data_IF_334657206759
#
_entry.id   IF_334657206759
#
_cell.length_a   1.000
_cell.length_b   1.000
_cell.length_c   1.000
_cell.angle_alpha   90.00
_cell.angle_beta   90.00
_cell.angle_gamma   90.00
#
_symmetry.space_group_name_H-M   'P 1'
#
loop_
_entity.id
_entity.type
_entity.pdbx_description
1 polymer ?
#
# COMPACT_ATOMS: atom_id res chain seq x y z
N UNK A 1 -48.89 -0.58 -6.55
CA UNK A 1 -47.85 -0.02 -5.32
C UNK A 1 -47.52 -1.24 -4.50
N UNK A 2 -48.04 -1.71 -4.09
CA UNK A 2 -47.31 -3.15 -3.39
C UNK A 2 -46.64 -4.10 -3.92
N UNK A 3 -46.80 -4.82 -5.32
CA UNK A 3 -46.32 -5.84 -6.10
C UNK A 3 -44.89 -5.14 -6.56
N UNK A 4 -44.93 -3.72 -6.81
CA UNK A 4 -43.84 -3.11 -7.17
C UNK A 4 -42.81 -2.62 -6.41
N UNK A 5 -42.89 -2.73 -4.38
CA UNK A 5 -42.63 -2.70 -3.68
C UNK A 5 -41.63 -3.77 -3.35
N UNK A 6 -42.31 -4.63 -3.43
CA UNK A 6 -42.21 -6.18 -3.41
C UNK A 6 -40.98 -6.22 -4.34
N UNK A 7 -41.32 -6.60 -5.28
CA UNK A 7 -40.48 -6.74 -6.25
C UNK A 7 -38.87 -5.90 -6.56
N UNK A 8 -38.90 -4.55 -6.00
CA UNK A 8 -37.68 -4.04 -5.68
C UNK A 8 -37.34 -4.37 -4.92
N UNK A 9 -37.65 -4.87 -3.33
CA UNK A 9 -37.03 -5.61 -2.38
C UNK A 9 -36.45 -6.81 -2.70
N UNK A 10 -36.93 -7.57 -3.98
CA UNK A 10 -36.40 -9.20 -3.89
C UNK A 10 -35.37 -8.45 -4.78
N UNK A 11 -35.24 -7.54 -5.91
CA UNK A 11 -33.89 -7.30 -6.90
C UNK A 11 -32.69 -6.62 -5.22
N UNK A 12 -33.12 -5.40 -4.60
CA UNK A 12 -32.29 -5.13 -3.79
C UNK A 12 -31.52 -6.22 -2.78
N UNK A 13 -32.33 -7.06 -2.15
CA UNK A 13 -31.70 -8.58 -1.11
C UNK A 13 -31.27 -9.28 -2.05
N UNK A 14 -31.49 -9.87 -3.30
CA UNK A 14 -30.35 -10.61 -4.75
C UNK A 14 -29.37 -10.13 -4.37
N UNK A 15 -29.20 -8.55 -4.93
CA UNK A 15 -28.37 -7.97 -4.93
C UNK A 15 -27.01 -8.40 -4.04
N UNK A 16 -27.62 -7.80 -2.34
CA UNK A 16 -26.79 -7.97 -1.44
C UNK A 16 -26.37 -9.17 -1.17
N UNK A 17 -27.23 -10.25 -1.64
CA UNK A 17 -27.01 -11.86 -1.33
C UNK A 17 -25.67 -12.17 -2.38
N UNK A 18 -25.67 -11.79 -3.37
CA UNK A 18 -25.13 -11.71 -4.51
C UNK A 18 -23.08 -11.17 -3.96
N UNK A 19 -23.57 -9.73 -3.64
CA UNK A 19 -22.27 -8.99 -3.04
C UNK A 19 -21.68 -9.94 -1.80
N UNK A 20 -22.04 -10.66 -1.15
CA UNK A 20 -21.81 -10.90 -0.22
C UNK A 20 -21.27 -12.68 -0.63
N UNK A 21 -22.12 -13.16 -1.51
CA UNK A 21 -21.20 -14.22 -1.79
C UNK A 21 -19.88 -14.12 -3.03
N UNK A 22 -20.02 -12.80 -3.30
CA UNK A 22 -18.64 -13.03 -4.25
C UNK A 22 -17.77 -12.53 -3.39
N UNK A 23 -17.50 -11.49 -2.40
CA UNK A 23 -16.86 -10.85 -0.94
C UNK A 23 -16.50 -12.49 -0.29
N UNK A 24 -16.97 -13.96 -0.79
CA UNK A 24 -16.48 -14.37 -0.03
C UNK A 24 -17.06 -15.13 1.78
N UNK A 25 -17.82 -14.46 1.63
CA UNK A 25 -18.15 -14.23 3.17
C UNK A 25 -19.03 -15.66 3.95
N UNK A 26 -19.16 -16.63 2.76
CA UNK A 26 -19.79 -17.71 2.96
C UNK A 26 -18.27 -18.73 3.01
N UNK A 27 -17.21 -18.27 2.85
CA UNK A 27 -16.24 -19.27 2.31
C UNK A 27 -15.66 -19.36 3.75
N UNK A 28 -15.70 -20.82 4.21
CA UNK A 28 -14.85 -21.33 5.03
C UNK A 28 -13.20 -21.19 4.23
N UNK A 29 -11.99 -20.90 5.27
CA UNK A 29 -10.88 -20.48 4.53
C UNK A 29 -10.06 -21.32 5.48
N UNK A 30 -9.66 -23.04 5.28
CA UNK A 30 -8.60 -23.63 5.69
C UNK A 30 -6.83 -23.69 5.62
N UNK A 31 -6.42 -23.67 6.62
CA UNK A 31 -5.02 -23.28 6.05
C UNK A 31 -4.62 -24.17 5.72
N UNK A 32 -3.69 -23.97 4.50
CA UNK A 32 -2.91 -24.97 4.10
C UNK A 32 -1.89 -25.12 3.91
N UNK A 33 -1.07 -23.73 4.33
CA UNK A 33 0.74 -23.82 5.06
C UNK A 33 0.91 -24.84 5.70
N UNK A 34 2.33 -25.60 5.39
CA UNK A 34 2.48 -26.60 5.85
C UNK A 34 4.16 -26.38 6.79
N UNK A 35 4.07 -24.88 6.90
CA UNK A 35 5.58 -24.91 7.39
C UNK A 35 5.22 -24.19 9.38
N UNK A 36 6.10 -23.92 9.64
CA UNK A 36 6.02 -22.97 11.02
C UNK A 36 6.49 -21.79 10.75
N UNK A 37 5.26 -20.79 10.90
CA UNK A 37 5.08 -19.50 10.98
C UNK A 37 5.43 -18.76 12.36
N UNK A 38 6.26 -17.59 12.05
CA UNK A 38 6.82 -16.76 13.60
C UNK A 38 5.99 -15.40 13.64
N UNK A 39 5.57 -14.64 14.21
CA UNK A 39 5.59 -13.75 13.93
C UNK A 39 6.83 -12.54 14.37
N UNK A 40 6.59 -11.57 13.24
CA UNK A 40 7.98 -10.20 13.57
C UNK A 40 6.97 -9.31 13.93
N UNK A 41 6.88 -8.90 15.54
CA UNK A 41 6.40 -7.83 15.80
C UNK A 41 6.69 -6.27 15.87
N UNK A 42 6.29 -5.04 15.98
CA UNK A 42 6.98 -3.78 16.17
C UNK A 42 7.26 -2.87 14.84
N UNK A 43 6.32 -3.53 13.67
CA UNK A 43 6.07 -2.81 12.35
C UNK A 43 4.08 -2.52 12.41
N UNK A 44 4.35 -1.27 12.57
CA UNK A 44 2.97 -0.27 13.27
C UNK A 44 2.01 -0.37 11.33
N UNK A 45 1.14 -1.53 10.80
CA UNK A 45 0.49 -1.27 9.73
C UNK A 45 1.48 -0.96 8.60
N UNK A 46 1.88 -2.57 8.30
CA UNK A 46 2.92 -3.11 7.58
C UNK A 46 2.03 -3.28 6.12
N UNK A 47 2.76 -3.04 5.02
CA UNK A 47 1.86 -2.64 3.84
C UNK A 47 1.98 -3.00 2.40
N UNK A 48 3.28 -3.09 2.73
CA UNK A 48 4.41 -3.92 1.62
C UNK A 48 5.95 -4.48 1.78
N UNK A 49 5.88 -5.14 1.47
CA UNK A 49 7.45 -5.56 1.70
C UNK A 49 8.02 -6.18 0.18
N UNK A 50 9.19 -5.55 -0.13
CA UNK A 50 9.97 -6.15 -0.80
C UNK A 50 11.28 -6.79 -0.32
N UNK A 51 12.11 -7.33 -1.63
CA UNK A 51 13.87 -7.83 -0.77
C UNK A 51 14.94 -7.51 -1.51
N UNK A 52 15.75 -7.23 -1.10
CA UNK A 52 17.29 -6.86 -1.58
C UNK A 52 17.71 -8.45 -1.45
N UNK A 53 18.52 -8.57 -2.85
CA UNK A 53 19.69 -9.55 -3.73
C UNK A 53 20.07 -10.47 -2.28
N UNK A 54 20.20 -9.89 -1.63
CA UNK A 54 21.02 -10.18 -0.31
C UNK A 54 19.88 -11.08 0.89
N UNK A 55 18.69 -11.07 0.99
CA UNK A 55 17.61 -11.01 1.78
C UNK A 55 17.41 -10.52 2.42
N UNK A 56 17.83 -9.26 2.23
CA UNK A 56 17.16 -7.93 3.51
C UNK A 56 15.49 -7.60 3.44
N UNK A 57 15.03 -7.59 3.73
CA UNK A 57 13.58 -7.54 3.58
C UNK A 57 13.32 -5.64 3.86
N UNK A 58 12.87 -5.39 2.99
CA UNK A 58 12.49 -3.60 3.43
C UNK A 58 10.92 -3.49 3.35
N UNK A 59 10.63 -3.22 4.94
CA UNK A 59 9.10 -2.98 4.90
C UNK A 59 8.63 -1.66 4.90
N UNK A 60 7.46 -1.38 3.97
CA UNK A 60 6.36 -0.03 4.57
C UNK A 60 5.59 -0.46 5.26
N UNK A 61 5.53 1.19 5.87
CA UNK A 61 4.72 0.68 7.20
C UNK A 61 3.69 2.28 7.79
N UNK A 62 2.79 2.22 7.62
CA UNK A 62 1.86 3.31 8.01
C UNK A 62 0.79 3.00 8.85
N UNK A 63 0.88 4.05 10.34
CA UNK A 63 0.06 3.93 10.94
C UNK A 63 -1.31 4.51 10.45
N UNK A 64 -2.24 3.95 9.24
CA UNK A 64 -3.77 4.99 9.23
C UNK A 64 -4.72 5.04 10.30
N UNK A 65 -4.59 4.28 11.04
CA UNK A 65 -5.75 4.14 11.92
C UNK A 65 -5.32 5.37 13.00
N UNK A 66 -4.10 6.01 13.45
CA UNK A 66 -3.88 7.20 14.38
C UNK A 66 -4.27 8.46 13.07
N UNK A 67 -4.29 8.00 12.26
CA UNK A 67 -3.79 9.20 11.02
C UNK A 67 -5.81 9.55 10.72
N UNK A 68 -6.11 8.32 10.69
CA UNK A 68 -8.21 8.33 10.91
C UNK A 68 -8.15 9.39 12.28
N UNK A 69 -7.79 9.47 13.36
CA UNK A 69 -7.51 9.84 14.57
C UNK A 69 -7.29 11.09 14.56
N UNK A 70 -6.80 11.72 13.80
CA UNK A 70 -6.05 12.96 13.45
C UNK A 70 -4.75 13.38 14.20
N UNK A 71 -4.08 11.66 14.13
CA UNK A 71 -2.47 12.11 14.15
C UNK A 71 -1.71 12.06 13.05
N UNK A 72 -0.51 13.30 13.07
CA UNK A 72 -0.01 13.44 12.06
C UNK A 72 1.49 12.78 12.24
N UNK A 73 1.47 11.64 12.37
CA UNK A 73 2.44 10.69 12.54
C UNK A 73 3.06 10.09 11.21
N UNK A 74 4.04 10.37 10.89
CA UNK A 74 4.57 9.92 10.01
C UNK A 74 4.64 8.36 9.80
N UNK A 75 4.37 7.96 8.56
CA UNK A 75 5.11 6.33 8.48
C UNK A 75 6.66 6.07 8.05
N UNK A 76 6.92 4.98 7.81
CA UNK A 76 8.35 4.68 7.50
C UNK A 76 8.60 3.16 6.47
N UNK A 77 10.09 3.13 6.47
CA UNK A 77 10.34 2.43 5.82
C UNK A 77 11.44 1.24 6.81
N UNK A 78 11.35 0.03 6.98
CA UNK A 78 11.78 -0.91 7.63
C UNK A 78 12.91 -1.36 7.07
N UNK A 79 13.76 -1.70 7.88
CA UNK A 79 15.13 -2.95 7.51
C UNK A 79 14.49 -4.02 8.46
N UNK A 80 14.47 -5.29 7.83
CA UNK A 80 14.49 -6.29 8.79
C UNK A 80 15.72 -7.33 7.88
N UNK A 81 16.25 -8.27 8.45
CA UNK A 81 16.93 -9.06 8.41
C UNK A 81 16.82 -10.69 8.83
N UNK A 82 16.13 -11.46 7.58
CA UNK A 82 15.06 -12.83 8.40
C UNK A 82 16.33 -13.60 8.75
N UNK A 83 17.56 -13.93 8.46
CA UNK A 83 18.61 -14.27 8.40
C UNK A 83 19.49 -14.07 9.33
N UNK A 84 19.43 -12.86 10.09
CA UNK A 84 20.58 -12.58 11.20
C UNK A 84 20.08 -13.21 11.89
N UNK A 85 21.41 -13.55 13.19
CA UNK A 85 20.83 -13.79 14.83
C UNK A 85 20.44 -12.89 15.38
N UNK A 86 20.74 -11.70 15.20
CA UNK A 86 19.57 -10.12 15.61
C UNK A 86 19.09 -9.60 15.10
N UNK A 87 17.24 -10.13 15.09
CA UNK A 87 16.53 -9.62 14.15
C UNK A 87 15.96 -8.27 14.85
N UNK A 88 16.53 -7.51 14.41
CA UNK A 88 16.67 -6.04 14.69
C UNK A 88 15.79 -5.90 13.65
N UNK A 89 14.68 -4.33 14.10
CA UNK A 89 14.07 -3.99 12.99
C UNK A 89 14.95 -2.29 13.11
N UNK A 90 14.85 -1.85 11.86
CA UNK A 90 16.06 -0.21 11.29
C UNK A 90 14.75 0.28 10.84
N UNK A 91 14.84 1.64 11.71
CA UNK A 91 13.86 2.95 10.78
C UNK A 91 15.15 3.48 9.79
N UNK A 92 14.95 3.25 8.36
CA UNK A 92 15.36 3.93 7.98
C UNK A 92 15.05 5.36 7.34
N UNK A 93 13.99 5.85 7.33
CA UNK A 93 13.15 7.22 7.00
C UNK A 93 13.89 8.20 7.51
N UNK A 94 14.63 9.31 6.95
CA UNK A 94 14.87 10.26 7.10
C UNK A 94 13.47 11.16 7.41
N UNK A 95 13.26 11.99 8.19
CA UNK A 95 11.81 12.65 8.73
C UNK A 95 11.65 13.67 6.70
N UNK A 96 10.89 13.46 5.83
CA UNK A 96 10.56 14.25 4.98
C UNK A 96 9.52 15.62 5.39
N UNK A 97 9.91 16.69 4.60
CA UNK A 97 9.09 17.76 5.09
C UNK A 97 7.49 17.87 4.24
N UNK A 98 7.23 16.91 3.46
CA UNK A 98 5.81 16.93 2.75
C UNK A 98 4.70 15.55 3.75
N UNK A 99 5.37 14.89 4.45
CA UNK A 99 4.83 13.95 5.56
C UNK A 99 5.32 12.70 4.47
N UNK A 100 5.33 11.31 5.08
CA UNK A 100 5.77 10.27 4.47
C UNK A 100 4.61 9.30 4.88
N UNK A 101 3.30 9.04 3.78
CA UNK A 101 2.80 7.38 4.00
C UNK A 101 3.01 6.72 3.24
N UNK A 102 3.81 5.75 3.33
CA UNK A 102 4.08 4.88 1.96
C UNK A 102 3.18 3.53 1.92
N UNK A 103 2.84 3.37 0.91
CA UNK A 103 2.13 2.08 0.55
C UNK A 103 3.26 0.91 -0.06
N UNK A 104 3.16 0.55 -1.43
CA UNK A 104 3.57 -0.15 -2.08
C UNK A 104 4.89 0.33 -2.31
N UNK A 105 5.89 -0.49 -2.59
CA UNK A 105 7.44 -0.36 -2.53
C UNK A 105 8.49 -1.24 -3.31
N UNK A 106 9.51 -0.68 -4.35
CA UNK A 106 9.74 -1.90 -5.08
C UNK A 106 11.42 -1.42 -4.76
N UNK A 107 12.02 -1.91 -5.09
CA UNK A 107 13.86 -1.84 -5.42
C UNK A 107 14.14 -2.63 -6.85
N UNK A 108 15.36 -1.44 -6.93
CA UNK A 108 15.96 -1.92 -8.23
C UNK A 108 17.31 -1.66 -7.61
N UNK A 109 18.30 -3.01 -8.16
CA UNK A 109 19.35 -3.12 -7.79
C UNK A 109 20.50 -2.84 -9.12
N UNK A 110 21.37 -1.42 -8.83
CA UNK A 110 21.76 -1.53 -10.14
C UNK A 110 23.10 -2.08 -10.76
N UNK A 111 23.54 -2.47 -11.94
CA UNK A 111 25.08 -3.08 -11.77
C UNK A 111 26.34 -2.92 -10.99
N UNK A 112 26.17 -1.48 -10.95
CA UNK A 112 27.35 -0.81 -10.37
C UNK A 112 27.43 -0.85 -8.90
N UNK A 113 26.08 -1.60 -7.84
CA UNK A 113 25.63 -1.73 -7.14
C UNK A 113 25.22 -0.76 -5.93
N UNK A 114 24.55 0.09 -7.05
CA UNK A 114 23.38 0.99 -6.30
C UNK A 114 22.23 0.26 -6.09
N UNK A 115 21.50 0.91 -5.01
CA UNK A 115 19.99 0.32 -4.54
C UNK A 115 19.27 1.48 -4.86
N UNK A 116 18.33 1.42 -5.42
CA UNK A 116 16.99 2.47 -5.71
C UNK A 116 16.09 1.41 -5.16
N UNK A 117 15.46 2.43 -4.35
CA UNK A 117 13.46 2.12 -3.70
C UNK A 117 13.06 3.40 -4.32
N UNK A 118 11.46 2.38 -4.74
CA UNK A 118 10.56 3.33 -4.58
C UNK A 118 9.10 3.12 -4.06
N UNK A 119 8.58 4.38 -3.44
CA UNK A 119 7.85 4.02 -2.52
C UNK A 119 6.14 4.99 -3.03
N UNK A 120 5.07 4.54 -2.94
CA UNK A 120 4.40 5.27 -3.26
C UNK A 120 3.67 6.03 -2.12
N UNK A 121 3.67 7.08 -2.19
CA UNK A 121 3.32 8.24 -0.53
C UNK A 121 1.50 8.66 -0.67
N UNK A 122 0.82 8.28 -0.06
CA UNK A 122 -0.44 9.43 0.27
C UNK A 122 0.19 10.43 1.21
N UNK A 123 -0.04 12.06 0.39
CA UNK A 123 0.16 13.46 1.36
C UNK A 123 -0.99 13.37 1.74
N UNK A 124 -2.26 12.63 1.59
CA UNK A 124 -3.44 13.48 1.94
C UNK A 124 -3.82 12.66 3.26
N UNK A 125 -3.95 13.48 4.25
CA UNK A 125 -4.46 13.42 5.44
C UNK A 125 -6.34 12.45 5.61
N UNK A 126 -6.61 12.74 4.79
CA UNK A 126 -8.00 12.89 4.44
C UNK A 126 -8.33 11.10 3.93
N UNK A 127 -9.49 10.53 4.25
CA UNK A 127 -10.06 9.73 2.77
C UNK A 127 -10.79 10.26 1.92
N UNK A 128 -10.61 11.32 1.78
CA UNK A 128 -11.58 12.32 1.09
C UNK A 128 -11.23 13.49 -0.26
N UNK A 129 -9.54 13.61 -0.13
CA UNK A 129 -8.96 15.16 -0.60
C UNK A 129 -8.30 14.66 -1.90
N UNK A 130 -8.76 14.24 -2.91
CA UNK A 130 -7.51 13.32 -3.47
C UNK A 130 -7.40 13.67 -4.81
N UNK A 131 -7.41 15.33 -4.79
CA UNK A 131 -6.56 16.28 -6.04
C UNK A 131 -5.07 16.41 -5.88
N UNK A 132 -4.54 15.29 -6.34
CA UNK A 132 -2.77 15.17 -6.49
C UNK A 132 -2.32 14.70 -5.14
N UNK A 133 -2.93 14.41 -4.50
CA UNK A 133 -2.13 13.97 -2.56
C UNK A 133 -1.41 12.65 -2.73
N UNK A 134 -0.89 12.37 -4.14
CA UNK A 134 -0.13 11.10 -4.38
C UNK A 134 1.35 11.48 -5.18
N UNK A 135 2.25 11.10 -4.66
CA UNK A 135 3.68 10.61 -5.14
C UNK A 135 4.60 9.35 -5.05
N UNK A 136 5.52 9.25 -6.17
CA UNK A 136 6.39 8.39 -5.77
C UNK A 136 7.45 9.22 -5.40
N UNK A 137 7.90 8.50 -4.13
CA UNK A 137 9.21 9.28 -3.68
C UNK A 137 10.23 8.15 -4.43
N UNK A 138 11.47 8.48 -4.81
CA UNK A 138 12.61 7.75 -4.81
C UNK A 138 13.75 8.06 -4.05
N UNK A 139 14.15 6.79 -3.76
CA UNK A 139 15.44 6.99 -2.59
C UNK A 139 16.55 6.05 -3.21
N UNK A 140 17.47 6.13 -2.79
CA UNK A 140 19.31 5.72 -3.26
C UNK A 140 18.73 4.95 -1.73
N UNK A 141 19.25 3.46 -1.42
CA UNK A 141 19.28 2.88 -0.09
C UNK A 141 20.39 2.69 0.28
N UNK A 142 20.97 3.20 0.96
CA UNK A 142 22.81 2.98 1.77
C UNK A 142 23.02 2.21 3.07
N UNK A 143 22.44 0.85 2.93
CA UNK A 143 23.13 -0.15 4.15
C UNK A 143 22.03 0.20 5.76
N UNK A 144 22.21 1.41 5.96
CA UNK A 144 20.60 1.61 7.38
C UNK A 144 20.14 2.87 7.01
N UNK A 145 19.75 3.57 5.83
CA UNK A 145 19.73 4.76 5.55
C UNK A 145 18.52 4.70 4.31
N UNK A 146 17.80 5.61 3.96
CA UNK A 146 17.53 6.26 2.41
C UNK A 146 17.67 7.54 2.58
N UNK A 147 18.16 7.95 1.41
CA UNK A 147 18.37 9.20 0.79
C UNK A 147 17.41 9.72 -0.14
N UNK A 148 16.65 10.62 -0.18
CA UNK A 148 15.44 11.57 -0.59
C UNK A 148 16.32 11.44 -1.66
N UNK A 149 16.02 11.48 -3.01
CA UNK A 149 16.41 11.39 -4.79
C UNK A 149 15.65 12.55 -4.83
N UNK A 150 13.87 12.42 -5.60
CA UNK A 150 12.94 12.80 -6.07
C UNK A 150 11.82 12.47 -6.11
N UNK A 151 10.83 13.52 -5.93
CA UNK A 151 9.43 12.91 -5.97
C UNK A 151 8.81 13.09 -7.50
N UNK A 152 7.89 12.39 -7.69
CA UNK A 152 7.46 12.41 -8.96
C UNK A 152 5.40 12.37 -9.06
N UNK A 153 4.94 13.03 -9.58
CA UNK A 153 3.61 13.09 -8.97
C UNK A 153 3.17 13.18 -11.02
N UNK A 154 1.75 12.80 -11.17
CA UNK A 154 1.00 12.79 -12.71
C UNK A 154 -0.51 12.79 -12.60
N UNK A 155 -1.14 13.01 -13.55
CA UNK A 155 -2.25 13.25 -13.19
C UNK A 155 -3.04 11.65 -13.30
N UNK A 156 -2.04 10.79 -14.34
CA UNK A 156 -2.71 9.32 -13.97
C UNK A 156 -2.27 8.74 -12.89
N UNK A 157 -2.00 9.24 -11.40
CA UNK A 157 -1.80 8.53 -10.87
C UNK A 157 -2.73 8.97 -9.37
N UNK A 158 -4.30 8.06 -10.08
CA UNK A 158 -5.66 8.87 -9.44
C UNK A 158 -5.84 8.24 -8.17
N UNK A 159 -5.21 6.82 -8.08
CA UNK A 159 -5.18 6.32 -6.48
C UNK A 159 -3.97 4.92 -6.83
N UNK A 160 -2.59 5.47 -6.43
CA UNK A 160 -1.79 4.64 -6.34
C UNK A 160 -1.70 3.72 -5.57
N UNK A 161 -1.38 2.29 -5.67
CA UNK A 161 -1.16 1.30 -4.46
C UNK A 161 0.37 0.78 -4.77
N UNK A 162 0.38 0.17 -5.76
CA UNK A 162 1.82 -0.73 -5.78
C UNK A 162 2.51 -0.19 -6.89
N UNK A 163 3.73 -0.81 -6.70
CA UNK A 163 4.86 -0.12 -8.22
C UNK A 163 6.22 -1.02 -8.01
N UNK A 164 6.48 -1.04 -9.48
CA UNK A 164 7.76 -1.58 -10.17
C UNK A 164 8.55 -1.03 -10.52
N UNK A 165 9.74 -1.11 -10.04
CA UNK A 165 10.59 -0.22 -10.59
C UNK A 165 11.52 -0.99 -11.68
N UNK A 166 11.35 -0.46 -13.11
CA UNK A 166 12.53 -0.86 -13.92
C UNK A 166 13.77 -1.16 -13.99
N UNK A 167 14.23 0.46 -13.64
CA UNK A 167 15.81 1.27 -13.13
C UNK A 167 15.13 2.51 -12.48
N UNK A 168 16.28 3.39 -12.37
CA UNK A 168 16.12 4.37 -11.66
C UNK A 168 15.49 5.18 -12.56
N UNK A 169 14.58 5.40 -13.37
CA UNK A 169 14.01 6.52 -13.98
C UNK A 169 12.84 5.79 -14.68
N UNK A 170 12.28 4.72 -14.54
CA UNK A 170 11.07 3.92 -14.88
C UNK A 170 10.76 3.12 -13.91
N UNK A 171 9.46 3.14 -14.07
CA UNK A 171 8.50 2.39 -13.41
C UNK A 171 7.23 1.95 -13.64
N UNK A 172 6.09 1.26 -13.32
CA UNK A 172 5.11 0.99 -13.21
C UNK A 172 4.79 0.87 -11.97
N UNK A 173 3.05 1.75 -12.10
CA UNK A 173 1.83 2.15 -11.12
C UNK A 173 0.90 1.65 -11.46
N UNK A 174 -0.04 0.79 -10.29
CA UNK A 174 -0.95 0.28 -10.14
C UNK A 174 -2.18 1.40 -9.53
N UNK A 175 -2.77 1.56 -9.86
CA UNK A 175 -4.36 2.03 -9.25
C UNK A 175 -5.40 1.25 -8.79
N UNK A 176 -5.85 1.61 -7.47
CA UNK A 176 -7.26 1.34 -6.85
C UNK A 176 -8.22 0.96 -7.58
N UNK A 177 -8.36 2.87 -7.93
CA UNK A 177 -9.69 3.03 -8.77
C UNK A 177 -8.93 3.76 -10.31
N UNK A 178 -9.86 3.71 -10.98
CA UNK A 178 -9.97 4.38 -12.69
C UNK A 178 -10.35 5.89 -12.47
N UNK A 179 -11.73 6.06 -11.31
CA UNK A 179 -12.09 6.98 -11.17
C UNK A 179 -11.34 8.27 -10.57
N UNK A 180 -11.66 9.24 -10.73
CA UNK A 180 -10.86 10.57 -9.67
C UNK A 180 -12.21 11.05 -9.04
N UNK A 181 -13.31 10.95 -9.58
CA UNK A 181 -14.46 11.73 -8.23
C UNK A 181 -15.02 10.09 -7.34
N UNK A 182 -15.42 10.30 -5.97
CA UNK A 182 -15.80 9.37 -4.98
C UNK A 182 -16.75 8.61 -5.35
N UNK A 183 -18.02 9.38 -6.23
CA UNK A 183 -18.94 8.66 -6.34
C UNK A 183 -18.15 7.35 -7.26
N UNK A 184 -17.14 8.00 -8.32
CA UNK A 184 -16.99 6.78 -9.65
C UNK A 184 -16.50 5.94 -8.89
N UNK A 185 -15.68 6.07 -7.99
CA UNK A 185 -14.87 4.68 -6.71
C UNK A 185 -15.75 4.12 -6.35
N UNK A 186 -16.85 4.43 -5.61
CA UNK A 186 -18.12 3.83 -4.66
C UNK A 186 -18.64 2.75 -5.69
N UNK A 187 -18.86 3.00 -7.39
CA UNK A 187 -19.32 2.22 -8.06
C UNK A 187 -18.35 1.08 -8.70
N UNK A 188 -16.77 1.66 -8.50
CA UNK A 188 -15.99 0.61 -9.04
C UNK A 188 -15.61 -0.25 -7.72
N UNK A 189 -15.99 -0.01 -6.76
CA UNK A 189 -16.12 -0.85 -5.72
C UNK A 189 -17.28 -2.21 -5.46
N UNK A 190 -18.53 -1.40 -5.92
CA UNK A 190 -19.39 -2.15 -5.61
C UNK A 190 -19.93 -3.33 -6.75
N UNK A 191 -19.40 -2.79 -7.97
CA UNK A 191 -19.97 -3.10 -9.39
C UNK A 191 -18.96 -4.28 -10.19
N UNK A 192 -17.82 -4.46 -9.77
CA UNK A 192 -17.11 -5.13 -9.57
C UNK A 192 -17.33 -6.87 -10.33
#
# INVERSE_FOLDING_TARGET
MGKMIVFLFIIVFGFILKTMYDAGEFKTLEPHYSGDCSSVTGVVGAEDITFLNNGTALISSDNRRSRINGSEAQGTIYQYKPRAKNHKLINLMPKLDTGFHPHGISVYEEPDGKTYLAAVNHHSSGLFNSRYGHSIELFIYDSDSLVHVRSVSGPLMISPNDIVLINKDQFYVTNDHGSSSRIGQTFEEYLQ
#
